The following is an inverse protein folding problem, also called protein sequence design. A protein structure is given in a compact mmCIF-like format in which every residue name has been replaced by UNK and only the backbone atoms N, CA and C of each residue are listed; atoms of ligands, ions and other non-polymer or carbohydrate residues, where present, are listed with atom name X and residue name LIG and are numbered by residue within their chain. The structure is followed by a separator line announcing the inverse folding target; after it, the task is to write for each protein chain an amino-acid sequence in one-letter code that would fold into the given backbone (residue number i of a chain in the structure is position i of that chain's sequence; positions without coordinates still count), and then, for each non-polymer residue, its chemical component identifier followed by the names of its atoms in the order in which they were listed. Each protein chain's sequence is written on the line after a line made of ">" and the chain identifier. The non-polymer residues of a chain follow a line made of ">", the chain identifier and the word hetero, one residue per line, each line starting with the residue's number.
data_IF_876432384923
#
_entry.id   IF_876432384923
#
_cell.length_a   1.000
_cell.length_b   1.000
_cell.length_c   1.000
_cell.angle_alpha   90.00
_cell.angle_beta   90.00
_cell.angle_gamma   90.00
#
_symmetry.space_group_name_H-M   'P 1'
#
loop_
_entity.id
_entity.type
_entity.pdbx_description
1 polymer ?
#
# COMPACT_ATOMS: atom_id res chain seq x y z
N UNK A 1 2.19 11.88 17.23
CA UNK A 1 1.47 11.06 16.71
C UNK A 1 1.89 11.00 15.02
N UNK A 2 3.05 10.35 15.27
CA UNK A 2 3.43 11.02 13.73
C UNK A 2 4.40 10.10 13.05
N UNK A 3 4.37 8.29 13.35
CA UNK A 3 4.72 7.16 12.60
C UNK A 3 4.14 7.13 11.69
N UNK A 4 2.76 6.59 11.36
CA UNK A 4 1.88 6.47 10.41
C UNK A 4 1.81 7.77 8.99
N UNK A 5 2.26 9.33 9.74
CA UNK A 5 2.62 10.05 8.09
C UNK A 5 3.76 9.95 7.85
N UNK A 6 4.95 8.88 8.62
CA UNK A 6 6.17 8.70 7.88
C UNK A 6 5.85 7.67 6.72
N UNK A 7 4.65 6.60 6.84
CA UNK A 7 4.87 5.74 5.36
C UNK A 7 4.16 6.47 4.27
N UNK A 8 3.84 7.38 4.20
CA UNK A 8 3.21 8.22 3.22
C UNK A 8 4.17 8.51 2.20
N UNK A 9 4.13 8.01 0.75
CA UNK A 9 4.76 7.44 -0.53
C UNK A 9 5.23 6.60 -0.25
N UNK A 10 5.37 5.12 0.62
CA UNK A 10 5.49 4.32 0.78
C UNK A 10 5.06 3.45 -0.04
N UNK A 11 6.24 2.05 -0.90
CA UNK A 11 5.11 1.29 -1.66
C UNK A 11 5.01 -0.02 -0.96
N UNK A 12 4.13 -0.49 -1.09
CA UNK A 12 3.88 -2.38 -0.42
C UNK A 12 3.02 -3.17 -1.28
N UNK A 13 2.82 -4.11 -0.60
CA UNK A 13 2.16 -4.91 -1.15
C UNK A 13 0.74 -5.62 -0.83
N UNK A 14 -0.34 -5.29 -1.05
CA UNK A 14 -1.83 -6.33 -0.47
C UNK A 14 -1.30 -7.79 -0.34
N UNK A 15 -1.51 -7.94 1.14
CA UNK A 15 -1.58 -9.43 1.36
C UNK A 15 -3.07 -10.39 1.37
N UNK A 16 -4.07 -9.21 2.00
CA UNK A 16 -5.42 -9.21 2.12
C UNK A 16 -6.29 -8.34 0.84
N UNK A 17 -7.16 -8.87 -0.33
CA UNK A 17 -7.60 -8.00 -1.15
C UNK A 17 -8.54 -7.11 -0.55
N UNK A 18 -8.38 -5.69 -1.03
CA UNK A 18 -9.34 -4.41 -0.62
C UNK A 18 -11.15 -5.28 -1.35
N UNK A 19 -11.80 -4.12 -0.86
CA UNK A 19 -12.97 -3.99 -1.56
C UNK A 19 -13.82 -2.89 -1.93
N UNK A 20 -12.61 -2.04 -2.50
CA UNK A 20 -12.82 -0.60 -2.56
C UNK A 20 -13.95 0.32 -1.53
N UNK A 21 -14.74 1.30 -2.01
CA UNK A 21 -15.33 1.28 -0.78
C UNK A 21 -16.28 0.36 0.25
N UNK A 22 -16.24 -0.82 -0.10
CA UNK A 22 -16.76 -1.83 0.70
C UNK A 22 -16.00 -1.90 1.80
N UNK A 23 -15.04 -1.92 2.19
CA UNK A 23 -14.18 -2.29 2.99
C UNK A 23 -12.47 -2.06 2.91
N UNK A 24 -11.79 -2.20 4.18
CA UNK A 24 -10.79 -2.13 3.90
C UNK A 24 -9.88 -3.40 3.52
N UNK A 25 -8.66 -3.32 2.98
CA UNK A 25 -7.95 -5.03 3.06
C UNK A 25 -6.87 -4.77 3.47
N UNK A 26 -5.67 -5.75 3.32
CA UNK A 26 -4.29 -5.14 4.27
C UNK A 26 -3.42 -5.22 3.23
N UNK A 27 -2.66 -4.68 3.60
CA UNK A 27 -0.98 -4.16 2.97
C UNK A 27 0.36 -4.78 4.45
N UNK A 28 1.07 -4.77 3.22
CA UNK A 28 2.55 -5.02 4.22
C UNK A 28 3.54 -3.83 3.38
N UNK A 29 3.72 -2.95 4.22
CA UNK A 29 4.07 -1.47 3.72
C UNK A 29 5.88 -1.39 3.83
N UNK A 30 6.73 -1.32 2.94
CA UNK A 30 8.02 -1.04 3.41
C UNK A 30 8.67 -0.18 4.07
N UNK A 31 9.11 0.16 5.57
CA UNK A 31 9.69 1.78 6.08
C UNK A 31 10.83 1.15 6.52
N UNK A 32 11.51 2.36 6.90
CA UNK A 32 12.77 2.66 7.24
C UNK A 32 13.30 1.55 8.26
N UNK A 33 13.78 0.06 8.27
CA UNK A 33 14.35 -0.84 8.61
C UNK A 33 13.21 -1.97 9.09
N UNK A 34 12.25 -2.00 8.20
CA UNK A 34 11.91 -3.34 7.95
C UNK A 34 10.51 -3.37 7.02
N UNK A 35 9.32 -3.89 7.72
CA UNK A 35 8.25 -4.01 6.82
C UNK A 35 6.95 -3.53 8.07
N UNK A 36 5.93 -3.39 7.87
CA UNK A 36 5.11 -3.03 8.75
C UNK A 36 3.31 -2.77 8.02
N UNK A 37 2.33 -4.06 8.85
CA UNK A 37 0.97 -4.07 8.64
C UNK A 37 0.38 -3.07 8.40
N UNK A 38 -0.57 -2.56 7.42
CA UNK A 38 -1.34 -1.42 7.76
C UNK A 38 -3.01 -2.06 7.21
N UNK A 39 -4.50 -1.55 8.03
CA UNK A 39 -5.24 -1.90 6.88
C UNK A 39 -5.16 -0.34 5.75
N UNK A 40 -5.58 -1.12 4.78
CA UNK A 40 -5.80 -0.85 3.23
C UNK A 40 -7.05 -0.45 2.61
N UNK A 41 -7.26 1.13 2.84
CA UNK A 41 -8.22 1.22 1.75
C UNK A 41 -8.15 2.12 0.46
N UNK A 42 -8.88 1.19 -0.86
CA UNK A 42 -8.61 2.25 -2.30
C UNK A 42 -10.03 2.47 -2.38
N UNK A 43 -10.20 3.10 -3.40
CA UNK A 43 -10.98 3.59 -4.13
C UNK A 43 -12.01 2.10 -5.00
N UNK A 44 -11.31 1.74 -6.03
CA UNK A 44 -11.10 -0.05 -6.71
C UNK A 44 -10.57 -0.96 -5.98
N UNK A 45 -11.11 -1.95 -5.64
CA UNK A 45 -10.74 -3.26 -5.26
C UNK A 45 -9.49 -3.62 -5.73
N UNK A 46 -8.28 -4.16 -5.01
CA UNK A 46 -7.22 -4.59 -4.82
C UNK A 46 -6.83 -6.01 -4.94
N UNK A 47 -6.19 -7.31 -5.50
CA UNK A 47 -6.78 -8.46 -5.25
C UNK A 47 -5.00 -8.55 -4.15
N UNK A 48 -5.00 -9.99 -3.87
CA UNK A 48 -4.02 -10.10 -2.96
C UNK A 48 -2.38 -9.99 -3.89
N UNK A 49 -1.23 -9.65 -3.45
CA UNK A 49 -0.09 -9.30 -4.31
C UNK A 49 0.06 -8.13 -5.07
N UNK A 50 -0.91 -6.83 -5.10
CA UNK A 50 -1.26 -6.26 -5.92
C UNK A 50 -0.14 -5.17 -5.36
N UNK A 51 0.90 -4.54 -6.05
CA UNK A 51 1.58 -3.54 -5.62
C UNK A 51 0.95 -2.26 -5.42
N UNK A 52 1.62 -1.30 -4.27
CA UNK A 52 0.46 -0.32 -3.98
C UNK A 52 1.35 0.76 -3.60
N UNK A 53 1.00 1.73 -3.35
CA UNK A 53 1.87 3.46 -2.99
C UNK A 53 0.60 3.89 -1.91
N UNK A 54 1.15 4.54 -0.75
CA UNK A 54 0.39 5.05 0.05
C UNK A 54 0.55 6.26 0.31
N UNK A 55 -0.82 6.75 -0.15
CA UNK A 55 -0.80 8.12 -0.66
C UNK A 55 -1.75 9.16 0.91
N UNK A 56 -1.88 8.23 2.15
CA UNK A 56 -2.71 8.91 2.79
C UNK A 56 -2.80 8.29 4.02
N UNK A 57 -2.13 8.46 5.21
CA UNK A 57 -2.58 7.73 6.81
C UNK A 57 -3.62 8.32 7.20
N UNK A 58 -4.83 7.13 7.57
CA UNK A 58 -5.78 7.46 8.25
C UNK A 58 -5.55 7.67 10.04
N UNK A 59 -4.30 7.17 10.31
CA UNK A 59 -4.03 6.91 11.43
C UNK A 59 -4.35 5.68 11.85
N UNK A 60 -3.75 5.35 13.56
CA UNK A 60 -4.49 3.42 13.99
C UNK A 60 -3.94 2.75 13.27
N UNK A 61 -3.06 2.78 12.32
CA UNK A 61 -2.32 1.85 11.38
C UNK A 61 -3.53 1.30 10.24
N UNK A 62 -3.70 2.61 9.73
CA UNK A 62 -4.70 2.66 8.36
C UNK A 62 -4.10 3.23 7.43
N UNK A 63 -4.46 3.23 6.46
CA UNK A 63 -3.82 3.84 4.72
C UNK A 63 -4.59 3.85 4.10
N UNK A 64 -4.64 4.88 3.01
CA UNK A 64 -5.25 4.78 1.85
C UNK A 64 -4.02 4.54 0.82
N UNK A 65 -4.34 3.92 -0.37
CA UNK A 65 -3.13 3.11 -1.04
C UNK A 65 -4.12 3.51 -2.71
N UNK A 66 -3.04 3.67 -3.51
CA UNK A 66 -4.05 3.30 -5.15
C UNK A 66 -2.76 2.36 -5.28
N UNK A 67 -2.85 1.47 -6.63
CA UNK A 67 -2.74 0.52 -7.53
C UNK A 67 -1.02 1.31 -7.90
N UNK A 68 -0.19 0.57 -7.68
CA UNK A 68 1.32 1.43 -7.84
C UNK A 68 2.04 0.21 -9.16
N UNK A 69 1.77 1.17 -10.46
CA UNK A 69 2.56 0.84 -11.40
C UNK A 69 4.00 1.13 -11.54
N UNK A 70 4.79 0.22 -10.91
CA UNK A 70 6.85 1.19 -11.07
C UNK A 70 6.80 1.29 -12.22
N UNK A 71 7.62 2.62 -12.62
CA UNK A 71 7.65 3.05 -14.21
C UNK A 71 8.76 1.79 -14.73
N UNK A 72 9.74 1.29 -13.34
CA UNK A 72 10.93 0.59 -14.25
C UNK A 72 10.33 -1.15 -14.82
N UNK A 73 9.28 -1.08 -14.03
CA UNK A 73 8.62 -2.35 -14.94
C UNK A 73 8.17 -2.01 -15.90
N UNK A 74 7.60 -0.89 -16.62
CA UNK A 74 7.70 -0.61 -18.13
C UNK A 74 8.94 -0.78 -18.88
N UNK A 75 10.03 -0.73 -18.27
CA UNK A 75 11.43 -0.56 -18.95
C UNK A 75 11.63 -1.47 -19.01
N UNK A 76 11.37 -2.94 -18.14
CA UNK A 76 11.82 -4.12 -17.60
C UNK A 76 12.94 -4.20 -17.19
N UNK A 77 13.19 -2.98 -16.36
CA UNK A 77 14.47 -2.80 -15.28
C UNK A 77 13.97 -3.22 -13.80
N UNK A 78 12.24 -3.31 -13.38
CA UNK A 78 11.35 -4.15 -12.83
C UNK A 78 12.03 -5.20 -11.91
N UNK A 79 12.20 -5.04 -10.41
CA UNK A 79 13.04 -5.75 -9.61
C UNK A 79 12.32 -7.01 -9.67
N UNK A 80 12.88 -8.06 -9.78
CA UNK A 80 12.24 -9.61 -9.82
C UNK A 80 13.02 -9.82 -7.93
#
# INVERSE_FOLDING_TARGET
>A
MEQDDAVIGCTGEVLVGTRGSGGPGEVLVRVRGGSETFLAWSEEPLPRGARVLVVESRGTRQVDVIAWADPLDELGLGSG
#
